data_IF_174807455061
#
_entry.id   IF_174807455061
#
_cell.length_a   1.000
_cell.length_b   1.000
_cell.length_c   1.000
_cell.angle_alpha   90.00
_cell.angle_beta   90.00
_cell.angle_gamma   90.00
#
_symmetry.space_group_name_H-M   'P 1'
#
loop_
_entity.id
_entity.type
_entity.pdbx_description
1 polymer ?
#
# COMPACT_ATOMS: atom_id res chain seq x y z
N UNK A 1 -1.28 8.35 24.44
CA UNK A 1 -0.31 8.03 23.46
C UNK A 1 0.18 9.14 22.20
N UNK A 2 1.20 9.52 22.38
CA UNK A 2 1.28 10.28 20.96
C UNK A 2 1.76 9.22 19.92
N UNK A 3 0.80 9.51 18.66
CA UNK A 3 1.62 8.28 17.77
C UNK A 3 2.08 9.38 17.44
N UNK A 4 3.56 9.16 16.91
CA UNK A 4 4.43 9.66 16.34
C UNK A 4 3.86 10.07 14.68
N UNK A 5 4.03 11.27 14.24
CA UNK A 5 3.70 11.10 13.16
C UNK A 5 4.68 10.18 11.90
N UNK A 6 3.51 9.83 11.30
CA UNK A 6 4.02 8.17 10.62
C UNK A 6 3.92 8.58 9.33
N UNK A 7 5.33 8.22 8.46
CA UNK A 7 5.38 9.37 7.35
C UNK A 7 5.47 8.47 6.02
N UNK A 8 4.11 8.20 5.56
CA UNK A 8 3.73 7.16 4.42
C UNK A 8 4.79 7.35 3.51
N UNK A 9 6.28 7.08 2.52
CA UNK A 9 6.55 7.27 2.03
C UNK A 9 7.04 6.40 0.93
N UNK A 10 7.32 5.13 1.16
CA UNK A 10 7.65 3.49 0.73
C UNK A 10 6.34 2.55 0.20
N UNK A 11 6.21 1.72 -0.39
CA UNK A 11 5.30 0.35 -0.08
C UNK A 11 5.54 -0.10 1.30
N UNK A 12 7.11 -0.22 1.38
CA UNK A 12 6.92 -0.93 2.72
C UNK A 12 6.25 -0.37 4.13
N UNK A 13 6.39 1.08 4.29
CA UNK A 13 5.37 1.97 5.26
C UNK A 13 4.14 1.47 5.28
N UNK A 14 3.50 1.03 3.74
CA UNK A 14 1.75 0.83 3.65
C UNK A 14 2.19 -0.46 4.12
N UNK A 15 2.96 -1.55 3.78
CA UNK A 15 2.64 -2.85 4.33
C UNK A 15 2.84 -2.75 6.03
N UNK A 16 3.29 -2.50 6.36
CA UNK A 16 3.87 -2.10 8.08
C UNK A 16 1.88 -1.55 8.72
N UNK A 17 1.35 -0.51 7.80
CA UNK A 17 0.36 -0.47 7.99
C UNK A 17 -0.80 -1.08 8.13
N UNK A 18 -0.65 -2.12 7.14
CA UNK A 18 -1.59 -3.24 6.92
C UNK A 18 -1.49 -4.22 7.73
N UNK A 19 -0.47 -4.55 8.35
CA UNK A 19 0.35 -5.99 9.12
C UNK A 19 -0.44 -5.42 10.46
N UNK A 20 -0.72 -3.85 11.31
CA UNK A 20 -1.42 -3.39 12.47
C UNK A 20 -2.89 -4.21 12.88
N UNK A 21 -3.46 -4.37 11.24
CA UNK A 21 -4.41 -4.90 10.84
C UNK A 21 -4.78 -6.48 10.61
N UNK A 22 -3.75 -7.08 11.26
CA UNK A 22 -3.37 -8.50 10.79
C UNK A 22 -3.19 -8.84 8.99
N UNK A 23 -3.35 -7.80 8.04
CA UNK A 23 -3.08 -8.08 6.97
C UNK A 23 -1.73 -8.06 6.35
N UNK A 24 -1.86 -9.37 5.79
CA UNK A 24 -0.80 -9.85 4.85
C UNK A 24 -0.78 -9.82 3.47
N UNK A 25 -0.03 -9.18 2.51
CA UNK A 25 -0.46 -9.48 1.45
C UNK A 25 0.86 -10.53 0.29
N UNK A 26 0.76 -10.93 -0.23
CA UNK A 26 1.36 -12.17 -1.27
C UNK A 26 1.16 -13.24 -1.97
N UNK A 27 0.84 -12.50 -3.30
CA UNK A 27 0.33 -13.14 -4.11
C UNK A 27 1.59 -13.68 -5.47
N UNK A 28 3.03 -13.45 -4.91
CA UNK A 28 4.11 -13.91 -5.68
C UNK A 28 4.14 -12.60 -7.01
N UNK A 29 3.24 -11.88 -7.76
CA UNK A 29 3.37 -10.71 -8.14
C UNK A 29 3.44 -9.71 -7.74
N UNK A 30 4.77 -8.64 -7.38
CA UNK A 30 4.90 -7.19 -7.28
C UNK A 30 3.58 -6.55 -7.59
N UNK A 31 3.06 -6.57 -8.74
CA UNK A 31 2.17 -5.66 -9.53
C UNK A 31 0.48 -5.65 -8.20
N UNK A 32 0.62 -7.72 -8.58
CA UNK A 32 -0.93 -7.85 -7.42
C UNK A 32 -0.92 -7.48 -6.59
N UNK A 33 0.36 -8.04 -5.64
CA UNK A 33 1.02 -7.44 -4.24
C UNK A 33 -0.17 -5.75 -4.04
N UNK A 34 0.51 -5.16 -4.72
CA UNK A 34 0.16 -3.28 -5.30
C UNK A 34 -1.41 -3.21 -4.94
N UNK A 35 -2.07 -4.25 -6.01
CA UNK A 35 -3.64 -3.84 -6.57
C UNK A 35 -4.41 -4.56 -5.12
N UNK A 36 -3.62 -5.55 -4.57
CA UNK A 36 -4.28 -6.29 -3.50
C UNK A 36 -4.52 -5.47 -2.41
N UNK A 37 -3.22 -5.15 -1.89
CA UNK A 37 -2.76 -3.80 -0.89
C UNK A 37 -3.71 -2.53 -0.76
N UNK A 38 -3.89 -1.89 -2.25
CA UNK A 38 -4.64 -0.88 -2.16
C UNK A 38 -6.23 -1.05 -2.52
N UNK A 39 -6.91 -2.57 -2.12
CA UNK A 39 -8.29 -2.83 -1.51
C UNK A 39 -8.29 -3.05 -0.28
N UNK A 40 -7.34 -3.50 0.20
CA UNK A 40 -7.29 -4.09 1.57
C UNK A 40 -7.03 -2.45 2.17
N UNK A 41 -6.52 -1.67 1.88
CA UNK A 41 -6.75 0.29 2.15
C UNK A 41 -7.73 0.79 1.69
N UNK A 42 -8.63 -0.06 0.82
CA UNK A 42 -10.16 0.88 0.84
C UNK A 42 -11.08 -0.07 1.83
N UNK A 43 -10.63 -0.94 2.10
CA UNK A 43 -11.30 -1.68 3.01
C UNK A 43 -11.17 -0.95 4.70
N UNK A 44 -10.24 -0.80 5.04
CA UNK A 44 -9.70 -0.16 6.07
C UNK A 44 -10.67 1.20 6.29
N UNK A 45 -10.23 1.86 5.24
CA UNK A 45 -10.79 3.22 5.48
C UNK A 45 -12.58 2.98 5.21
N UNK A 46 -12.94 2.21 4.46
CA UNK A 46 -14.30 1.76 4.40
C UNK A 46 -15.29 1.79 5.97
N UNK A 47 -14.42 0.83 6.54
CA UNK A 47 -15.07 0.61 8.07
C UNK A 47 -14.73 1.30 9.13
N UNK A 48 -13.78 2.27 8.57
CA UNK A 48 -13.79 3.54 9.56
C UNK A 48 -12.14 3.34 10.51
N UNK A 49 -11.90 2.36 10.53
CA UNK A 49 -10.47 2.06 11.36
C UNK A 49 -8.93 2.54 11.02
N UNK A 50 -9.27 3.39 9.66
CA UNK A 50 -8.26 4.25 9.35
C UNK A 50 -8.73 5.61 8.59
N UNK A 51 -8.18 6.13 9.37
CA UNK A 51 -8.32 7.88 8.89
C UNK A 51 -7.96 8.17 7.74
N UNK A 52 -8.93 9.64 7.27
CA UNK A 52 -8.81 10.23 5.70
C UNK A 52 -7.11 10.57 5.75
N UNK A 53 -6.11 11.09 6.77
CA UNK A 53 -5.28 11.32 6.61
C UNK A 53 -4.16 10.42 6.20
N UNK A 54 -4.03 9.15 6.76
CA UNK A 54 -3.23 7.76 6.73
C UNK A 54 -4.14 6.98 5.44
N UNK A 55 -5.14 7.03 5.07
CA UNK A 55 -5.81 6.70 3.93
C UNK A 55 -4.96 7.34 2.50
N UNK A 56 -5.17 8.66 2.47
CA UNK A 56 -5.08 9.63 1.41
C UNK A 56 -3.26 8.93 1.41
N UNK A 57 -2.31 9.05 2.08
CA UNK A 57 -0.68 9.25 2.02
C UNK A 57 -0.51 8.30 1.89
N UNK A 58 -1.27 6.82 2.08
CA UNK A 58 -1.23 5.58 1.97
C UNK A 58 -1.23 5.05 0.23
N UNK A 59 -2.40 5.56 -0.33
CA UNK A 59 -3.11 5.20 -0.95
C UNK A 59 -2.37 5.84 -2.45
N UNK A 60 -1.78 7.52 -1.91
CA UNK A 60 -0.59 8.40 -2.32
C UNK A 60 0.73 7.26 -3.12
N UNK A 61 1.01 6.78 -2.44
CA UNK A 61 2.11 5.63 -2.58
C UNK A 61 2.06 4.57 -3.19
N UNK A 62 0.83 3.73 -2.83
CA UNK A 62 0.62 2.82 -3.53
C UNK A 62 0.49 2.93 -5.38
N UNK A 63 -0.29 4.41 -5.36
CA UNK A 63 -0.78 4.46 -6.89
C UNK A 63 1.00 5.23 -7.61
N UNK A 64 1.86 5.56 -7.25
CA UNK A 64 3.16 5.44 -7.42
C UNK A 64 3.42 4.53 -7.63
N UNK A 65 3.91 3.71 -6.81
CA UNK A 65 4.52 2.24 -7.07
C UNK A 65 4.17 1.19 -8.22
N UNK A 66 2.26 1.29 -8.14
CA UNK A 66 1.91 0.79 -9.27
C UNK A 66 2.36 1.39 -11.00
N UNK A 67 2.12 2.40 -10.89
CA UNK A 67 2.56 3.16 -12.01
C UNK A 67 4.30 2.44 -12.46
N UNK A 68 5.22 2.49 -11.15
CA UNK A 68 6.64 2.43 -11.49
C UNK A 68 6.18 0.79 -11.67
N UNK A 69 5.61 -0.03 -11.27
CA UNK A 69 5.91 -1.49 -11.55
C UNK A 69 5.36 -1.62 -12.71
N UNK A 70 4.26 -1.11 -13.83
CA UNK A 70 3.74 -1.43 -14.62
C UNK A 70 4.65 -0.48 -15.77
N UNK A 71 5.49 0.19 -15.45
CA UNK A 71 6.61 0.59 -16.18
C UNK A 71 7.80 -0.47 -16.22
N UNK A 72 8.25 -1.02 -15.26
CA UNK A 72 9.44 -2.19 -15.33
C UNK A 72 8.76 -2.92 -16.08
N UNK A 73 7.31 -3.37 -15.66
CA UNK A 73 6.74 -5.05 -16.44
C UNK A 73 6.84 -4.69 -18.29
N UNK A 74 6.52 -3.50 -18.30
CA UNK A 74 6.54 -3.46 -20.07
C UNK A 74 8.15 -2.92 -20.65
N UNK A 75 9.08 -2.52 -19.45
CA UNK A 75 10.33 -2.74 -20.29
C UNK A 75 10.99 -3.83 -20.34
N UNK A 76 10.65 -4.88 -20.13
CA UNK A 76 11.11 -6.27 -19.67
C UNK A 76 11.54 -6.67 -19.01
N UNK A 77 11.96 -5.62 -17.65
CA UNK A 77 12.50 -6.08 -16.79
C UNK A 77 12.25 -7.05 -15.36
N UNK A 78 11.86 -8.40 -15.61
CA UNK A 78 11.48 -9.17 -15.33
C UNK A 78 12.71 -9.34 -14.16
N UNK A 79 12.36 -9.83 -12.86
CA UNK A 79 12.83 -10.38 -11.93
C UNK A 79 11.78 -11.89 -11.97
#
# INVERSE_FOLDING_TARGET
MAIASRNYRTLYDVQQLLKEFNVFVYVGKRLYDIELMAIELDNLYQSGVVDNSTYTKAKIVLRKEHREEQTRIKKGKLY
#
